data_IF_768135596929
#
_entry.id   IF_768135596929
#
_cell.length_a   1.000
_cell.length_b   1.000
_cell.length_c   1.000
_cell.angle_alpha   90.00
_cell.angle_beta   90.00
_cell.angle_gamma   90.00
#
_symmetry.space_group_name_H-M   'P 1'
#
loop_
_entity.id
_entity.type
_entity.pdbx_description
1 polymer ?
#
# COMPACT_ATOMS: atom_id res chain seq x y z
N UNK A 1 32.71 1.41 -3.25
CA UNK A 1 31.91 -0.15 -3.43
C UNK A 1 32.22 -0.85 -4.73
N UNK A 2 32.20 -1.99 -4.77
CA UNK A 2 32.70 -2.26 -6.29
C UNK A 2 31.34 -2.75 -6.73
N UNK A 3 31.08 -2.68 -8.16
CA UNK A 3 30.03 -2.18 -8.71
C UNK A 3 29.69 -3.75 -9.30
N UNK A 4 28.65 -4.29 -9.08
CA UNK A 4 28.10 -5.89 -9.45
C UNK A 4 27.52 -5.85 -10.89
N UNK A 5 27.81 -5.97 -11.69
CA UNK A 5 27.13 -5.82 -12.90
C UNK A 5 26.45 -7.05 -13.25
N UNK A 6 24.92 -6.85 -13.92
CA UNK A 6 24.30 -8.40 -14.05
C UNK A 6 25.07 -8.59 -14.94
N UNK A 7 24.62 -10.31 -15.12
CA UNK A 7 25.09 -11.38 -16.45
C UNK A 7 24.72 -11.06 -17.48
N UNK A 8 25.45 -10.85 -18.59
CA UNK A 8 25.08 -11.08 -20.00
C UNK A 8 23.80 -12.15 -20.25
N UNK A 9 23.94 -12.96 -19.34
CA UNK A 9 22.79 -13.89 -19.86
C UNK A 9 21.88 -14.16 -18.76
N UNK A 10 21.00 -13.77 -18.53
CA UNK A 10 19.92 -13.54 -17.93
C UNK A 10 19.05 -13.99 -18.90
N UNK A 11 18.09 -15.21 -18.26
CA UNK A 11 16.67 -15.44 -19.19
C UNK A 11 15.67 -14.42 -18.75
N UNK A 12 15.18 -14.11 -20.09
CA UNK A 12 14.22 -13.40 -20.81
C UNK A 12 12.75 -13.31 -19.66
N UNK A 13 12.55 -14.25 -19.02
CA UNK A 13 11.65 -14.55 -17.43
C UNK A 13 12.21 -13.67 -16.81
N UNK A 14 13.42 -13.33 -16.10
CA UNK A 14 14.21 -12.68 -15.33
C UNK A 14 14.06 -11.06 -15.83
N UNK A 15 14.37 -10.93 -17.38
CA UNK A 15 14.21 -9.65 -17.67
C UNK A 15 12.78 -9.00 -17.88
N UNK A 16 11.78 -9.79 -17.94
CA UNK A 16 10.51 -9.12 -17.85
C UNK A 16 9.90 -9.16 -16.38
N UNK A 17 10.17 -9.93 -15.21
CA UNK A 17 10.36 -9.47 -13.89
C UNK A 17 10.72 -8.22 -13.95
N UNK A 18 12.06 -7.69 -14.06
CA UNK A 18 12.49 -6.66 -14.13
C UNK A 18 11.74 -5.63 -14.22
N UNK A 19 11.69 -5.52 -15.11
CA UNK A 19 10.56 -4.10 -16.62
C UNK A 19 9.51 -4.26 -15.92
N UNK A 20 8.67 -5.42 -15.13
CA UNK A 20 7.54 -4.69 -14.56
C UNK A 20 7.54 -4.27 -13.00
N UNK A 21 8.69 -4.56 -12.99
CA UNK A 21 9.01 -3.51 -11.84
C UNK A 21 9.83 -2.43 -11.39
N UNK A 22 10.46 -2.17 -12.81
CA UNK A 22 10.84 -0.86 -13.35
C UNK A 22 9.38 0.39 -13.43
N UNK A 23 8.30 -0.35 -14.37
CA UNK A 23 7.36 0.25 -15.01
C UNK A 23 6.53 0.67 -13.57
N UNK A 24 6.53 -0.24 -12.31
CA UNK A 24 6.02 0.28 -11.03
C UNK A 24 6.79 0.93 -10.48
N UNK A 25 8.07 0.82 -10.13
CA UNK A 25 8.90 1.87 -9.94
C UNK A 25 8.39 3.59 -10.20
N UNK A 26 8.79 3.43 -11.78
CA UNK A 26 8.13 4.35 -12.59
C UNK A 26 6.92 4.92 -12.04
N UNK A 27 5.83 4.17 -12.24
CA UNK A 27 4.63 4.68 -12.31
C UNK A 27 4.82 5.32 -10.77
N UNK A 28 5.14 4.77 -9.30
CA UNK A 28 5.04 5.74 -8.18
C UNK A 28 5.95 6.89 -7.68
N UNK A 29 7.69 6.86 -8.34
CA UNK A 29 8.01 8.18 -8.70
C UNK A 29 8.19 9.01 -9.70
N UNK A 30 7.70 8.70 -10.97
CA UNK A 30 7.48 10.03 -12.01
C UNK A 30 6.29 9.84 -13.13
N UNK A 31 5.24 8.91 -13.13
CA UNK A 31 4.24 8.65 -13.95
C UNK A 31 3.25 10.29 -13.65
N UNK A 32 3.26 10.26 -12.79
CA UNK A 32 2.45 11.46 -11.79
C UNK A 32 2.23 13.35 -12.60
N UNK A 33 4.47 12.86 -12.48
CA UNK A 33 4.92 14.38 -13.47
C UNK A 33 5.20 14.42 -14.56
N UNK A 34 5.12 12.97 -15.68
CA UNK A 34 4.71 13.03 -16.68
C UNK A 34 3.29 13.45 -16.96
N UNK A 35 2.22 12.80 -16.66
CA UNK A 35 0.82 13.30 -16.49
C UNK A 35 0.79 14.31 -17.06
N UNK A 36 1.20 15.10 -15.76
CA UNK A 36 1.13 16.50 -15.40
C UNK A 36 1.87 17.44 -16.31
N UNK A 37 3.00 17.14 -17.14
CA UNK A 37 3.55 17.82 -18.19
C UNK A 37 2.94 17.61 -19.00
N UNK A 38 2.67 16.20 -19.56
CA UNK A 38 1.82 15.78 -21.23
C UNK A 38 0.50 16.52 -20.99
N UNK A 39 -0.44 16.52 -19.88
CA UNK A 39 -1.89 17.53 -19.62
C UNK A 39 -1.35 19.03 -20.00
N UNK A 40 -0.36 19.62 -19.81
CA UNK A 40 0.24 21.04 -20.08
C UNK A 40 0.51 21.07 -21.31
N UNK A 41 1.77 20.40 -21.82
CA UNK A 41 2.02 20.72 -23.22
C UNK A 41 0.58 20.23 -24.12
N UNK A 42 0.12 19.40 -24.06
CA UNK A 42 -1.46 19.02 -25.19
C UNK A 42 -1.75 20.60 -25.01
N UNK A 43 -2.33 21.17 -24.34
CA UNK A 43 -3.19 22.54 -24.06
C UNK A 43 -1.90 23.95 -25.44
N UNK A 44 -1.45 23.18 -25.28
CA UNK A 44 -0.54 23.95 -26.44
C UNK A 44 0.26 23.48 -27.36
N UNK A 45 -0.61 22.55 -27.93
CA UNK A 45 -0.52 21.78 -29.41
C UNK A 45 -2.21 22.04 -29.90
N UNK A 46 -2.02 21.64 -31.22
CA UNK A 46 -3.39 21.05 -32.17
C UNK A 46 -4.14 20.65 -31.10
N UNK A 47 -3.68 20.05 -30.28
CA UNK A 47 -4.43 18.57 -29.61
C UNK A 47 -5.01 19.29 -28.36
N UNK A 48 -4.84 20.69 -28.63
CA UNK A 48 -5.43 21.52 -27.32
C UNK A 48 -6.91 20.95 -26.56
N UNK A 49 -7.66 20.59 -27.16
CA UNK A 49 -9.42 20.39 -27.14
C UNK A 49 -9.32 18.84 -26.37
N UNK A 50 -8.32 17.89 -26.31
CA UNK A 50 -8.10 16.53 -25.61
C UNK A 50 -7.92 17.13 -23.95
N UNK A 51 -7.27 17.51 -23.87
CA UNK A 51 -7.10 18.39 -22.72
C UNK A 51 -7.82 19.25 -21.88
N UNK A 52 -8.84 20.03 -22.69
CA UNK A 52 -10.19 20.80 -22.60
C UNK A 52 -10.98 20.19 -21.96
N UNK A 53 -11.51 19.08 -23.00
CA UNK A 53 -12.39 17.68 -22.74
C UNK A 53 -12.19 17.16 -21.46
N UNK A 54 -10.86 16.36 -21.36
CA UNK A 54 -10.63 15.67 -20.07
C UNK A 54 -10.71 16.83 -19.00
N UNK A 55 -10.48 17.92 -18.84
CA UNK A 55 -10.21 18.62 -17.72
C UNK A 55 -12.04 18.97 -17.27
N UNK A 56 -13.02 19.53 -18.22
CA UNK A 56 -14.36 19.24 -17.94
C UNK A 56 -14.46 18.08 -17.74
N UNK A 57 -14.26 16.32 -17.80
CA UNK A 57 -14.56 15.44 -17.23
C UNK A 57 -13.76 15.44 -16.07
N UNK A 58 -12.81 15.97 -16.02
CA UNK A 58 -12.14 15.80 -14.17
C UNK A 58 -12.73 17.06 -13.32
N UNK A 59 -13.39 17.87 -13.34
CA UNK A 59 -14.22 19.01 -12.98
C UNK A 59 -15.39 17.75 -12.39
N UNK A 60 -15.62 17.27 -13.14
CA UNK A 60 -17.30 16.34 -13.05
C UNK A 60 -16.72 15.17 -12.45
N UNK A 61 -16.13 14.59 -12.36
CA UNK A 61 -15.44 13.30 -11.87
C UNK A 61 -14.65 13.48 -10.44
N UNK A 62 -14.40 14.69 -9.96
CA UNK A 62 -13.50 15.22 -9.06
C UNK A 62 -13.90 14.27 -8.31
N UNK A 63 -14.87 13.80 -7.36
CA UNK A 63 -15.50 13.03 -6.23
C UNK A 63 -15.20 11.78 -6.43
N UNK A 64 -15.02 11.18 -7.31
CA UNK A 64 -14.88 9.52 -8.28
C UNK A 64 -13.97 8.52 -7.37
N UNK A 65 -12.97 9.43 -6.84
CA UNK A 65 -11.71 8.88 -5.73
C UNK A 65 -12.12 8.50 -4.38
N UNK A 66 -13.04 9.54 -3.74
CA UNK A 66 -13.94 9.00 -2.63
C UNK A 66 -15.17 8.34 -2.64
N UNK A 67 -15.27 7.89 -3.19
CA UNK A 67 -16.82 6.93 -3.60
C UNK A 67 -16.73 5.84 -4.32
N UNK A 68 -15.60 5.15 -4.05
CA UNK A 68 -15.02 3.91 -4.30
C UNK A 68 -14.32 3.55 -5.70
N UNK A 69 -13.51 4.68 -6.46
CA UNK A 69 -12.82 4.68 -7.70
C UNK A 69 -13.54 4.38 -8.67
N UNK A 70 -12.72 3.79 -9.43
CA UNK A 70 -13.17 2.99 -10.89
C UNK A 70 -12.13 1.85 -11.39
N UNK A 71 -12.39 0.86 -10.86
CA UNK A 71 -11.72 -0.67 -10.75
C UNK A 71 -11.89 -0.85 -12.46
N UNK A 72 -10.60 -1.17 -13.24
CA UNK A 72 -10.23 -2.10 -14.86
C UNK A 72 -10.05 -3.39 -14.25
N UNK A 73 -10.80 -4.28 -14.02
CA UNK A 73 -10.44 -6.47 -13.78
C UNK A 73 -9.12 -6.27 -14.97
N UNK A 74 -9.57 -5.90 -16.05
CA UNK A 74 -8.08 -6.25 -17.14
C UNK A 74 -6.90 -5.40 -17.15
N UNK A 75 -7.08 -4.27 -16.25
CA UNK A 75 -6.07 -3.87 -16.12
C UNK A 75 -5.09 -4.32 -14.55
N UNK A 76 -6.13 -4.69 -13.65
CA UNK A 76 -5.66 -5.83 -12.39
C UNK A 76 -5.55 -7.47 -12.73
N UNK A 77 -6.00 -7.87 -13.63
CA UNK A 77 -5.60 -8.84 -14.36
C UNK A 77 -4.25 -9.07 -15.02
N UNK A 78 -3.69 -8.17 -15.51
CA UNK A 78 -2.52 -8.01 -16.36
C UNK A 78 -1.83 -8.74 -16.17
N UNK A 79 -1.09 -9.24 -17.35
CA UNK A 79 0.54 -10.16 -17.04
C UNK A 79 1.43 -9.56 -16.56
N UNK A 80 1.83 -8.20 -16.61
CA UNK A 80 3.08 -7.88 -16.01
C UNK A 80 2.97 -7.90 -14.31
N UNK A 81 1.68 -8.15 -14.07
CA UNK A 81 1.54 -8.29 -12.64
C UNK A 81 1.89 -9.28 -12.00
N UNK A 82 2.01 -10.32 -12.96
CA UNK A 82 2.16 -11.67 -12.90
C UNK A 82 3.92 -12.12 -12.41
N UNK A 83 4.91 -11.67 -13.44
CA UNK A 83 5.99 -10.78 -13.89
C UNK A 83 6.42 -10.31 -12.39
N UNK A 84 5.98 -9.30 -11.96
CA UNK A 84 5.95 -8.47 -10.09
C UNK A 84 5.98 -9.41 -9.63
N UNK A 85 4.91 -10.00 -9.00
CA UNK A 85 4.95 -11.26 -8.14
C UNK A 85 5.79 -11.89 -8.07
N UNK A 86 6.31 -12.90 -9.06
CA UNK A 86 7.40 -13.61 -9.50
C UNK A 86 9.03 -12.84 -9.54
N UNK A 87 8.91 -11.78 -9.33
CA UNK A 87 9.92 -11.06 -8.90
C UNK A 87 10.23 -11.16 -7.37
N UNK A 88 9.22 -10.73 -6.51
CA UNK A 88 9.22 -10.49 -5.33
C UNK A 88 9.09 -11.61 -4.84
N UNK A 89 8.56 -13.01 -5.28
CA UNK A 89 7.50 -14.35 -4.95
C UNK A 89 6.98 -13.84 -3.45
N UNK A 90 5.67 -12.95 -4.20
CA UNK A 90 4.86 -12.78 -3.41
C UNK A 90 4.01 -13.78 -3.08
N UNK A 91 3.71 -13.78 -1.87
CA UNK A 91 1.96 -15.50 -1.45
C UNK A 91 1.31 -14.40 -0.33
N UNK A 92 -0.25 -14.66 -0.69
CA UNK A 92 -1.06 -13.93 -0.12
C UNK A 92 -1.92 -14.83 0.75
N UNK A 93 -1.84 -15.06 2.37
CA UNK A 93 -2.11 -16.34 3.33
C UNK A 93 -3.00 -16.11 3.96
N UNK A 94 -4.42 -16.67 3.44
CA UNK A 94 -5.60 -16.26 4.40
C UNK A 94 -5.42 -17.05 5.60
N UNK A 95 -6.26 -16.74 6.27
CA UNK A 95 -6.33 -17.36 7.95
C UNK A 95 -7.48 -17.71 8.79
N UNK A 96 -8.75 -16.74 8.00
CA UNK A 96 -10.34 -17.02 8.31
C UNK A 96 -11.35 -16.52 7.14
N UNK A 97 -12.09 -17.13 6.89
CA UNK A 97 -12.75 -16.90 6.01
C UNK A 97 -13.70 -15.51 6.10
N UNK A 98 -14.25 -14.63 4.99
CA UNK A 98 -14.54 -13.61 5.16
C UNK A 98 -16.41 -13.68 4.49
N UNK A 99 -17.14 -13.37 5.10
CA UNK A 99 -18.35 -13.40 5.02
C UNK A 99 -18.79 -11.84 3.90
N UNK A 100 -19.03 -12.50 2.78
CA UNK A 100 -18.94 -11.47 1.95
C UNK A 100 -20.32 -10.42 1.34
N UNK A 101 -21.15 -10.97 2.99
CA UNK A 101 -22.43 -9.96 3.00
C UNK A 101 -21.89 -8.39 4.24
N UNK A 102 -20.49 -8.79 4.43
CA UNK A 102 -20.05 -7.91 5.44
C UNK A 102 -18.52 -6.77 4.83
N UNK A 103 -18.58 -5.52 5.45
CA UNK A 103 -17.79 -4.69 4.94
C UNK A 103 -16.78 -4.86 5.88
N UNK A 104 -15.36 -4.86 5.30
CA UNK A 104 -13.77 -5.03 6.27
C UNK A 104 -12.87 -3.62 6.29
N UNK A 105 -12.87 -3.28 7.60
CA UNK A 105 -11.40 -2.04 6.97
C UNK A 105 -9.94 -3.12 8.02
N UNK A 106 -9.12 -3.12 7.19
CA UNK A 106 -8.18 -4.15 6.55
C UNK A 106 -6.69 -2.97 7.71
N UNK A 107 -6.25 -3.85 8.39
CA UNK A 107 -5.06 -2.67 9.11
C UNK A 107 -3.79 -3.72 8.21
N UNK A 108 -3.12 -2.56 7.49
CA UNK A 108 -1.72 -3.50 6.78
C UNK A 108 -0.63 -2.97 7.22
N UNK A 109 0.48 -4.07 7.76
CA UNK A 109 1.40 -3.59 8.60
C UNK A 109 2.84 -4.39 8.02
N UNK A 110 4.15 -3.89 7.87
CA UNK A 110 4.29 -2.54 8.12
C UNK A 110 4.59 -2.05 6.58
N UNK A 111 4.14 -0.70 6.19
CA UNK A 111 4.36 0.37 5.05
C UNK A 111 5.27 -0.22 4.28
N UNK A 112 6.81 -0.35 4.90
CA UNK A 112 7.68 -0.79 4.13
C UNK A 112 8.24 0.37 3.41
N UNK A 113 8.83 0.69 2.04
CA UNK A 113 9.02 2.13 1.60
C UNK A 113 8.05 2.38 0.41
N UNK A 114 7.62 0.96 -0.77
CA UNK A 114 7.13 1.39 -1.70
C UNK A 114 5.45 0.73 -1.44
N UNK A 115 5.64 -0.60 -0.37
CA UNK A 115 4.38 -1.34 0.02
C UNK A 115 4.05 -1.98 -0.91
N UNK A 116 4.75 -2.55 -1.62
CA UNK A 116 4.75 -3.56 -2.95
C UNK A 116 3.93 -4.96 -2.42
N UNK A 117 3.82 -5.43 -1.43
CA UNK A 117 3.02 -6.45 -1.19
C UNK A 117 1.48 -5.77 -1.10
N UNK A 118 1.31 -4.82 -0.40
CA UNK A 118 0.00 -3.96 -0.30
C UNK A 118 -0.39 -3.87 -1.49
N UNK A 119 0.51 -3.13 -2.57
CA UNK A 119 -0.11 -2.91 -4.09
C UNK A 119 -0.18 -4.09 -4.72
N UNK A 120 0.60 -5.41 -5.05
CA UNK A 120 0.31 -6.52 -5.22
C UNK A 120 -1.06 -7.19 -4.97
N UNK A 121 -1.02 -7.16 -3.60
CA UNK A 121 -2.47 -8.04 -3.18
C UNK A 121 -3.54 -7.36 -3.14
N UNK A 122 -3.49 -6.15 -3.20
CA UNK A 122 -5.06 -5.42 -2.88
C UNK A 122 -5.26 -4.59 -4.49
N UNK A 123 -4.41 -4.26 -5.22
CA UNK A 123 -4.66 -3.41 -6.36
C UNK A 123 -4.34 -4.26 -7.79
N UNK A 124 -4.37 -5.69 -7.54
CA UNK A 124 -4.06 -6.69 -8.78
C UNK A 124 -4.57 -8.03 -8.50
N UNK A 125 -4.54 -8.83 -9.40
CA UNK A 125 -5.16 -10.10 -9.33
C UNK A 125 -4.15 -11.31 -9.53
N UNK A 126 -2.78 -10.56 -8.97
CA UNK A 126 -1.71 -11.80 -9.42
C UNK A 126 -1.20 -12.47 -7.93
N UNK A 127 -1.44 -12.30 -6.55
CA UNK A 127 -1.88 -13.13 -5.45
C UNK A 127 -3.14 -14.04 -6.04
N UNK A 128 -3.98 -13.62 -6.69
CA UNK A 128 -5.70 -14.56 -6.38
C UNK A 128 -6.18 -14.24 -5.42
N UNK A 129 -5.95 -12.70 -5.18
CA UNK A 129 -7.13 -12.29 -4.39
C UNK A 129 -8.37 -12.46 -4.15
N UNK A 130 -9.57 -12.65 -5.35
CA UNK A 130 -10.33 -12.44 -5.75
C UNK A 130 -10.68 -14.47 -5.71
N UNK A 131 -9.48 -15.28 -5.74
CA UNK A 131 -10.08 -16.33 -5.38
C UNK A 131 -9.75 -16.88 -3.98
N UNK A 132 -9.17 -16.12 -2.94
CA UNK A 132 -8.36 -16.87 -1.67
C UNK A 132 -10.09 -15.78 -0.70
N UNK A 133 -10.56 -15.05 -1.58
CA UNK A 133 -11.66 -14.05 -0.72
C UNK A 133 -13.18 -13.74 -1.92
N UNK A 134 -13.19 -15.04 -2.26
CA UNK A 134 -14.64 -14.83 -2.73
C UNK A 134 -16.20 -14.05 -3.11
N UNK A 135 -16.58 -13.09 -3.37
CA UNK A 135 -17.54 -12.11 -3.35
C UNK A 135 -16.62 -11.09 -2.37
N UNK A 136 -15.39 -10.72 -1.92
CA UNK A 136 -14.55 -9.39 -1.97
C UNK A 136 -13.95 -8.74 -2.20
N UNK A 137 -14.02 -7.32 -2.53
CA UNK A 137 -13.39 -6.22 -3.72
C UNK A 137 -12.62 -5.62 -3.13
N UNK A 138 -11.26 -5.37 -2.85
CA UNK A 138 -10.18 -5.04 -2.28
C UNK A 138 -9.93 -3.81 -2.54
N UNK A 139 -9.95 -2.41 -1.72
CA UNK A 139 -9.71 -1.35 -2.10
C UNK A 139 -8.59 -1.06 -1.12
N UNK A 140 -7.55 -0.33 -2.02
CA UNK A 140 -6.44 0.34 -1.16
C UNK A 140 -6.57 1.75 -1.17
N UNK A 141 -6.01 2.46 0.07
CA UNK A 141 -6.49 3.73 0.25
C UNK A 141 -5.15 4.66 0.07
N UNK A 142 -4.87 5.24 -0.44
CA UNK A 142 -3.79 5.95 -1.27
C UNK A 142 -3.85 7.44 -1.13
N UNK A 143 -2.83 8.48 -0.80
CA UNK A 143 -3.02 10.18 -0.50
C UNK A 143 -3.43 10.81 -1.20
N UNK A 144 -4.38 11.41 -0.69
CA UNK A 144 -5.50 12.26 -1.72
C UNK A 144 -4.73 12.95 -2.53
N UNK A 145 -3.79 13.59 -2.47
CA UNK A 145 -3.03 14.37 -3.68
C UNK A 145 -2.45 13.88 -4.84
N UNK A 146 -2.63 12.44 -5.01
CA UNK A 146 -2.29 11.93 -6.15
C UNK A 146 -3.64 11.88 -6.83
N UNK A 147 -4.84 12.14 -6.51
CA UNK A 147 -6.34 11.85 -7.22
C UNK A 147 -6.38 13.38 -7.36
N UNK A 148 -5.88 14.32 -7.80
CA UNK A 148 -5.40 15.45 -8.46
C UNK A 148 -4.81 15.55 -9.16
N UNK A 149 -3.61 14.75 -9.91
CA UNK A 149 -2.88 14.57 -10.74
C UNK A 149 -3.86 13.62 -12.24
N UNK A 150 -3.57 14.95 -13.08
CA UNK A 150 -4.57 14.72 -14.48
C UNK A 150 -3.96 13.25 -14.66
N UNK A 151 -5.02 12.54 -15.90
CA UNK A 151 -4.57 11.22 -15.85
C UNK A 151 -3.91 10.07 -14.67
N UNK A 152 -3.00 10.44 -14.26
CA UNK A 152 -2.39 9.82 -12.96
C UNK A 152 -3.81 9.33 -12.30
N UNK A 153 -4.38 9.71 -11.88
CA UNK A 153 -5.91 9.56 -11.14
C UNK A 153 -5.87 8.48 -11.21
N UNK A 154 -6.62 8.25 -13.07
CA UNK A 154 -7.42 7.16 -13.36
C UNK A 154 -6.83 5.99 -13.63
N UNK A 155 -5.63 6.21 -13.87
CA UNK A 155 -4.49 4.74 -13.03
C UNK A 155 -4.50 4.29 -11.97
N UNK A 156 -4.41 5.31 -11.15
CA UNK A 156 -4.25 4.89 -9.30
C UNK A 156 -5.93 3.65 -9.60
N UNK A 157 -7.23 5.08 -9.80
CA UNK A 157 -8.41 4.08 -9.38
C UNK A 157 -8.33 2.88 -10.31
N UNK A 158 -8.20 2.41 -11.47
CA UNK A 158 -7.68 1.58 -12.10
C UNK A 158 -7.43 0.13 -11.25
N UNK A 159 -6.51 0.52 -10.61
CA UNK A 159 -6.38 -0.52 -9.67
C UNK A 159 -7.27 -1.00 -8.42
N UNK A 160 -7.63 0.03 -8.15
CA UNK A 160 -8.85 -0.20 -7.16
C UNK A 160 -7.97 1.02 -5.77
N UNK A 161 -7.51 1.63 -6.05
CA UNK A 161 -7.09 2.76 -5.31
C UNK A 161 -8.06 3.35 -4.80
N UNK A 162 -7.98 4.19 -3.59
CA UNK A 162 -9.43 5.31 -3.33
C UNK A 162 -8.33 6.43 -2.68
N UNK A 163 -9.04 7.67 -2.40
CA UNK A 163 -8.72 8.41 -2.12
C UNK A 163 -8.42 7.73 -0.39
N UNK A 164 -7.34 8.43 0.81
CA UNK A 164 -6.90 8.52 1.94
C UNK A 164 -8.00 8.99 3.36
N UNK A 165 -9.10 10.22 2.47
CA UNK A 165 -9.55 10.80 2.87
C UNK A 165 -10.86 10.04 4.38
N UNK A 166 -11.15 10.13 5.32
CA UNK A 166 -12.07 9.82 5.98
C UNK A 166 -13.37 9.60 5.12
N UNK A 167 -14.23 10.48 4.43
CA UNK A 167 -15.42 10.45 3.84
C UNK A 167 -15.17 9.22 2.60
N UNK A 168 -14.31 8.87 2.17
CA UNK A 168 -14.02 8.28 0.85
C UNK A 168 -13.90 6.54 2.01
N UNK A 169 -13.17 6.71 3.02
CA UNK A 169 -13.08 5.07 3.90
C UNK A 169 -14.41 4.99 4.38
N UNK A 170 -15.28 6.13 4.87
CA UNK A 170 -16.90 5.81 4.91
C UNK A 170 -17.72 5.22 3.84
N UNK A 171 -17.59 5.89 2.99
CA UNK A 171 -18.25 5.38 1.45
C UNK A 171 -18.09 4.19 0.94
N UNK A 172 -17.30 3.18 1.53
CA UNK A 172 -16.89 1.92 0.85
C UNK A 172 -17.51 0.90 2.25
N UNK A 173 -17.34 1.94 3.53
CA UNK A 173 -18.09 0.44 4.45
C UNK A 173 -19.40 1.23 4.83
N UNK A 174 -19.60 1.79 4.35
CA UNK A 174 -21.33 2.01 4.33
C UNK A 174 -22.17 0.99 3.24
N UNK A 175 -21.39 0.49 2.39
CA UNK A 175 -21.94 -0.33 1.40
C UNK A 175 -23.06 -1.15 1.74
N UNK A 176 -24.15 -0.86 1.76
CA UNK A 176 -25.24 -1.91 2.25
C UNK A 176 -25.01 -3.17 1.69
N UNK A 177 -24.38 -3.36 0.19
CA UNK A 177 -24.61 -4.94 -0.42
C UNK A 177 -23.36 -5.67 0.49
N UNK A 178 -22.18 -4.86 1.39
CA UNK A 178 -20.97 -6.20 2.10
C UNK A 178 -20.05 -6.20 0.64
N UNK A 179 -19.25 -6.86 1.21
CA UNK A 179 -18.51 -7.33 0.03
C UNK A 179 -17.25 -6.45 -0.17
N UNK A 180 -17.34 -5.63 0.48
CA UNK A 180 -15.71 -4.55 0.13
C UNK A 180 -14.82 -4.88 1.41
N UNK A 181 -13.54 -4.91 0.77
CA UNK A 181 -12.48 -4.61 1.55
C UNK A 181 -11.24 -3.56 1.67
N UNK A 182 -11.38 -2.68 2.58
CA UNK A 182 -10.90 -1.66 2.50
C UNK A 182 -9.63 -1.73 3.04
N UNK A 183 -8.11 -1.95 2.75
CA UNK A 183 -7.06 -1.81 3.43
C UNK A 183 -6.30 -0.31 3.64
N UNK A 184 -5.75 0.04 4.67
CA UNK A 184 -5.17 0.78 5.29
C UNK A 184 -3.97 0.62 5.79
N UNK A 185 -2.96 0.77 5.16
CA UNK A 185 -1.77 0.81 5.94
C UNK A 185 -1.25 1.96 6.88
N UNK A 186 -1.17 1.59 8.35
CA UNK A 186 -1.87 2.75 9.09
C UNK A 186 -0.18 3.46 9.80
N UNK A 187 0.90 2.71 9.46
CA UNK A 187 1.62 3.51 9.87
C UNK A 187 2.10 4.40 9.08
N UNK A 188 1.33 4.72 7.68
CA UNK A 188 1.22 5.23 6.75
C UNK A 188 2.89 5.98 6.35
N UNK A 189 3.31 7.19 5.60
CA UNK A 189 4.04 7.60 5.02
C UNK A 189 5.30 7.80 6.40
N UNK A 190 4.69 8.18 7.62
CA UNK A 190 5.97 8.52 8.43
C UNK A 190 6.92 6.92 8.92
N UNK A 191 6.37 5.67 8.92
CA UNK A 191 6.78 4.54 9.39
C UNK A 191 7.81 4.49 7.97
N UNK A 192 7.47 4.66 6.93
CA UNK A 192 8.12 4.58 5.67
C UNK A 192 10.19 5.16 5.68
N UNK A 193 9.63 5.76 6.26
CA UNK A 193 10.63 6.61 7.33
C UNK A 193 11.49 5.60 7.90
N UNK A 194 10.96 4.57 8.52
CA UNK A 194 11.96 3.92 8.98
C UNK A 194 12.29 2.30 8.92
N UNK A 195 11.09 2.04 7.83
CA UNK A 195 11.27 0.73 7.17
C UNK A 195 12.66 0.51 6.85
N UNK A 196 13.26 -0.62 7.43
CA UNK A 196 14.55 -1.28 7.42
C UNK A 196 14.72 -2.95 7.58
N UNK A 197 15.53 -3.35 6.75
CA UNK A 197 15.92 -4.50 6.69
C UNK A 197 15.92 -5.41 8.08
N UNK A 198 15.03 -6.63 8.34
CA UNK A 198 14.70 -6.86 9.47
C UNK A 198 14.03 -5.89 10.74
N UNK A 199 13.80 -4.87 10.34
CA UNK A 199 12.94 -4.04 11.74
C UNK A 199 11.37 -4.55 11.76
N UNK A 200 10.82 -4.76 12.44
CA UNK A 200 9.93 -5.40 13.30
C UNK A 200 9.05 -3.97 13.73
N UNK A 201 9.43 -2.95 13.93
CA UNK A 201 8.67 -1.94 15.35
C UNK A 201 8.03 -1.03 13.65
N UNK A 202 6.75 -1.01 14.93
CA UNK A 202 5.48 -0.70 13.86
C UNK A 202 4.57 0.99 14.14
N UNK A 203 4.34 2.28 13.50
CA UNK A 203 4.27 3.07 14.15
C UNK A 203 2.46 2.77 14.32
N UNK A 204 2.38 2.31 15.61
CA UNK A 204 1.31 1.58 15.32
C UNK A 204 0.12 2.16 16.63
N UNK A 205 1.13 2.58 18.18
CA UNK A 205 1.04 2.51 19.19
C UNK A 205 -0.23 3.64 19.82
N UNK A 206 -0.12 5.10 18.89
CA UNK A 206 -0.93 6.21 19.42
C UNK A 206 -1.72 6.12 18.11
N UNK A 207 -1.66 5.38 16.61
CA UNK A 207 -2.74 5.22 15.81
C UNK A 207 -4.29 4.69 15.77
N UNK A 208 -5.12 5.30 16.53
CA UNK A 208 -6.33 5.22 16.51
C UNK A 208 -7.40 5.03 15.89
N UNK A 209 -6.97 6.11 14.71
CA UNK A 209 -8.22 6.68 14.06
C UNK A 209 -8.76 5.79 13.15
N UNK A 210 -7.82 4.44 12.71
CA UNK A 210 -8.80 3.36 11.94
C UNK A 210 -9.87 2.52 12.78
N UNK A 211 -9.30 2.14 14.03
CA UNK A 211 -10.30 1.68 15.15
C UNK A 211 -11.50 2.56 15.53
N UNK A 212 -11.20 3.97 15.66
CA UNK A 212 -12.51 4.66 15.70
C UNK A 212 -13.34 4.58 14.84
N UNK A 213 -12.88 4.35 13.32
CA UNK A 213 -13.88 4.83 12.25
C UNK A 213 -14.74 3.23 12.08
N UNK A 214 -14.12 1.97 12.66
CA UNK A 214 -14.14 0.63 12.05
C UNK A 214 -15.57 0.47 13.02
N UNK A 215 -15.51 0.93 14.67
CA UNK A 215 -16.92 1.39 15.54
C UNK A 215 -17.42 2.47 14.92
N UNK A 216 -17.33 3.58 14.52
CA UNK A 216 -18.40 4.36 13.81
C UNK A 216 -19.14 3.66 13.09
N UNK A 217 -19.20 3.00 12.24
CA UNK A 217 -19.48 2.15 11.40
C UNK A 217 -19.93 0.66 11.21
N UNK A 218 -19.59 0.26 12.66
CA UNK A 218 -19.81 -1.47 13.01
C UNK A 218 -19.22 -2.59 12.13
N UNK A 219 -17.88 -1.90 11.05
CA UNK A 219 -17.22 -2.71 10.47
C UNK A 219 -16.06 -3.57 11.02
N UNK A 220 -16.11 -4.92 10.97
CA UNK A 220 -14.56 -5.81 11.61
C UNK A 220 -13.17 -4.58 11.26
N UNK A 221 -12.24 -5.27 12.11
CA UNK A 221 -11.17 -4.61 12.13
C UNK A 221 -10.22 -5.99 11.56
N UNK A 222 -9.71 -5.94 10.20
CA UNK A 222 -8.85 -7.28 9.92
C UNK A 222 -7.14 -6.61 10.22
N UNK A 223 -6.33 -7.52 11.19
CA UNK A 223 -5.42 -7.07 11.45
C UNK A 223 -4.57 -7.83 9.68
N UNK A 224 -3.05 -7.32 9.20
CA UNK A 224 -2.56 -7.69 8.23
C UNK A 224 -1.27 -7.44 8.76
N UNK A 225 -0.67 -8.94 8.29
CA UNK A 225 0.96 -8.42 8.66
C UNK A 225 1.59 -8.71 7.35
N UNK A 226 2.35 -8.19 7.00
CA UNK A 226 3.64 -8.59 5.30
C UNK A 226 5.17 -8.34 5.97
N UNK A 227 5.65 -9.96 5.98
CA UNK A 227 6.82 -10.32 6.12
C UNK A 227 7.70 -10.27 4.84
N UNK A 228 8.88 -9.40 4.66
CA UNK A 228 9.54 -9.19 3.53
C UNK A 228 9.40 -7.37 3.13
N UNK A 229 8.80 -7.18 3.64
CA UNK A 229 8.16 -5.82 3.26
C UNK A 229 8.75 -4.80 3.36
N UNK A 230 10.07 -5.02 4.79
CA UNK A 230 11.11 -3.29 5.05
C UNK A 230 12.40 -4.19 4.51
N UNK A 231 12.48 -5.33 4.01
CA UNK A 231 13.92 -6.13 3.35
C UNK A 231 13.80 -5.88 1.92
N UNK A 232 12.79 -4.82 1.01
CA UNK A 232 13.38 -4.73 0.05
C UNK A 232 13.83 -3.73 -0.48
N UNK A 233 14.36 -2.90 0.14
CA UNK A 233 15.39 -1.76 0.07
C UNK A 233 15.76 -1.33 1.45
N UNK A 234 17.31 -0.92 1.10
CA UNK A 234 18.41 -0.49 1.98
C UNK A 234 17.69 1.17 2.09
N UNK A 235 18.32 2.18 3.37
CA UNK A 235 17.66 3.38 3.64
C UNK A 235 19.24 4.13 4.17
N UNK A 236 19.69 5.64 3.79
CA UNK A 236 20.33 5.88 4.39
C UNK A 236 19.80 5.80 5.84
N UNK A 237 21.08 6.07 6.59
CA UNK A 237 21.23 6.39 8.24
C UNK A 237 20.38 7.62 8.52
N UNK A 238 18.93 7.79 8.87
CA UNK A 238 18.76 9.42 9.33
C UNK A 238 18.13 9.02 10.95
N UNK A 239 18.77 8.45 11.77
CA UNK A 239 18.57 8.50 13.61
C UNK A 239 17.77 9.75 13.83
N UNK A 240 16.57 9.33 14.88
CA UNK A 240 15.58 10.13 15.19
C UNK A 240 16.59 11.72 15.83
N UNK A 241 16.61 12.80 15.43
CA UNK A 241 17.17 13.93 16.25
C UNK A 241 18.26 14.25 15.12
N UNK A 242 18.32 13.64 14.10
CA UNK A 242 19.44 14.19 13.18
C UNK A 242 19.20 14.98 12.23
N UNK A 243 20.18 15.96 11.52
CA UNK A 243 19.91 17.21 10.75
C UNK A 243 18.28 16.08 9.58
N UNK A 244 18.50 15.40 9.37
CA UNK A 244 18.17 15.17 7.71
C UNK A 244 16.87 14.16 8.48
N UNK A 245 16.93 13.98 9.35
CA UNK A 245 15.30 13.39 9.74
C UNK A 245 14.17 14.39 9.86
N UNK A 246 15.28 15.48 10.94
CA UNK A 246 14.08 16.80 10.95
C UNK A 246 13.51 17.38 9.66
N UNK A 247 14.55 17.16 8.75
CA UNK A 247 13.93 17.86 7.36
C UNK A 247 12.96 16.90 6.42
N UNK A 248 12.82 15.43 6.97
CA UNK A 248 12.22 14.96 6.13
C UNK A 248 10.88 14.91 7.07
N UNK A 249 10.92 14.85 8.49
CA UNK A 249 9.45 15.18 9.24
C UNK A 249 9.03 16.74 8.32
N UNK A 250 9.64 17.47 8.53
CA UNK A 250 8.77 18.54 8.41
C UNK A 250 8.31 18.67 6.91
N UNK A 251 9.23 18.44 5.82
CA UNK A 251 8.43 18.46 4.70
C UNK A 251 7.05 16.92 4.94
N UNK A 252 7.04 15.80 5.54
CA UNK A 252 6.39 15.36 5.47
C UNK A 252 4.80 16.40 6.36
N UNK A 253 5.07 16.64 7.23
CA UNK A 253 4.13 17.53 7.48
C UNK A 253 3.81 18.49 6.64
N UNK A 254 4.25 19.33 6.02
CA UNK A 254 3.95 19.98 4.78
C UNK A 254 3.42 19.36 3.67
N UNK A 255 3.79 18.02 3.16
CA UNK A 255 3.76 17.70 1.75
C UNK A 255 2.16 16.85 1.72
N UNK A 256 2.38 15.69 3.07
CA UNK A 256 1.69 14.83 3.51
C UNK A 256 2.69 13.24 3.05
N UNK A 257 3.67 13.56 2.38
CA UNK A 257 4.39 12.61 1.74
C UNK A 257 5.84 12.47 2.52
N UNK A 258 6.21 11.69 2.78
CA UNK A 258 7.49 11.17 3.16
C UNK A 258 8.55 11.16 2.04
N UNK A 259 9.40 11.37 2.40
CA UNK A 259 10.96 11.51 1.05
C UNK A 259 11.84 10.58 1.95
N UNK A 260 12.03 9.32 1.93
CA UNK A 260 13.24 8.23 2.46
C UNK A 260 13.81 8.78 1.57
N UNK A 261 15.49 8.63 1.74
CA UNK A 261 16.34 8.74 1.29
C UNK A 261 16.79 6.41 0.72
N UNK A 262 15.96 6.18 0.13
CA UNK A 262 15.94 4.46 -0.47
C UNK A 262 17.19 4.32 -1.45
N UNK A 263 17.88 3.25 -1.31
CA UNK A 263 18.18 2.57 -2.92
C UNK A 263 18.50 0.87 -2.27
N UNK A 264 18.32 0.48 -3.41
CA UNK A 264 18.78 -1.11 -3.59
C UNK A 264 19.61 -1.59 -4.95
N UNK A 265 19.08 -1.96 -6.00
CA UNK A 265 19.70 -2.12 -7.13
C UNK A 265 19.36 -1.59 -7.98
N UNK A 266 20.41 -1.74 -9.45
CA UNK A 266 20.37 -0.69 -10.73
C UNK A 266 19.54 -1.77 -12.06
N UNK A 267 19.09 -1.19 -12.81
CA UNK A 267 18.37 -2.52 -13.80
C UNK A 267 19.66 -3.52 -14.39
N UNK A 268 21.09 -2.86 -14.48
CA UNK A 268 21.98 -3.48 -15.17
C UNK A 268 23.02 -3.73 -14.43
N UNK A 269 22.81 -3.61 -12.69
CA UNK A 269 23.96 -3.78 -12.08
C UNK A 269 23.12 -4.19 -10.59
N UNK A 270 24.15 -4.69 -9.62
CA UNK A 270 23.30 -4.98 -8.05
C UNK A 270 23.48 -4.17 -6.83
N UNK A 271 24.13 -3.11 -7.15
CA UNK A 271 25.13 -2.61 -6.15
C UNK A 271 24.45 -1.49 -5.62
N UNK A 272 23.63 -0.64 -6.35
CA UNK A 272 22.76 0.79 -6.13
C UNK A 272 21.70 1.19 -6.97
N UNK A 273 20.98 1.66 -6.53
CA UNK A 273 19.42 2.12 -7.14
C UNK A 273 18.31 2.38 -7.06
N UNK A 274 17.42 2.40 -7.59
CA UNK A 274 15.91 2.80 -7.09
C UNK A 274 14.74 1.37 -7.04
N UNK A 275 15.85 0.29 -8.20
CA UNK A 275 14.75 -1.17 -8.02
C UNK A 275 15.09 -1.93 -7.16
N UNK A 276 13.65 -2.23 -6.30
CA UNK A 276 13.84 -2.93 -5.05
C UNK A 276 14.84 -4.42 -5.18
N UNK A 277 15.21 -4.74 -3.90
CA UNK A 277 15.92 -6.07 -3.73
C UNK A 277 14.65 -7.39 -4.45
N UNK A 278 15.21 -8.54 -4.42
CA UNK A 278 14.49 -9.72 -5.00
C UNK A 278 14.59 -10.67 -3.47
N UNK A 279 13.68 -10.31 -3.19
CA UNK A 279 13.04 -10.68 -1.61
C UNK A 279 11.64 -11.04 -1.92
N UNK A 280 11.32 -12.71 -1.16
CA UNK A 280 9.83 -13.03 -0.94
C UNK A 280 9.17 -11.71 -0.34
N UNK A 281 7.87 -11.90 -0.40
CA UNK A 281 6.95 -11.09 0.56
C UNK A 281 5.79 -12.27 0.98
N UNK A 282 5.81 -12.31 2.13
CA UNK A 282 4.65 -12.97 2.70
C UNK A 282 3.27 -12.30 3.22
N UNK A 283 2.19 -12.18 2.93
CA UNK A 283 1.51 -11.58 3.59
C UNK A 283 0.11 -12.25 4.20
N UNK A 284 0.01 -12.28 5.50
CA UNK A 284 -0.65 -13.02 6.12
C UNK A 284 -2.10 -11.96 6.94
N UNK A 285 -3.07 -12.66 6.53
CA UNK A 285 -4.44 -11.91 6.77
C UNK A 285 -4.90 -13.11 7.92
N UNK A 286 -5.39 -11.70 9.11
CA UNK A 286 -5.63 -12.16 10.03
C UNK A 286 -7.51 -12.88 10.17
N UNK A 287 -7.73 -12.76 11.65
CA UNK A 287 -9.28 -12.99 11.84
C UNK A 287 -9.21 -12.00 11.89
N UNK A 288 -11.19 -11.26 11.27
CA UNK A 288 -12.09 -10.40 11.46
C UNK A 288 -12.13 -9.82 13.12
N UNK A 289 -11.67 -9.14 13.79
CA UNK A 289 -12.32 -8.78 15.19
C UNK A 289 -13.74 -7.87 14.88
N UNK A 290 -14.87 -8.31 15.58
CA UNK A 290 -16.17 -7.48 15.42
C UNK A 290 -15.88 -6.60 16.32
N UNK A 291 -16.93 -5.30 15.80
CA UNK A 291 -17.00 -4.08 16.72
C UNK A 291 -18.37 -4.15 16.49
N UNK A 292 -18.83 -3.36 17.72
CA UNK A 292 -20.21 -2.64 18.02
C UNK A 292 -20.30 -1.47 17.51
N UNK A 293 -20.97 -1.21 16.55
CA UNK A 293 -21.60 -0.23 15.75
C UNK A 293 -21.69 1.20 17.10
N UNK A 294 -21.31 2.50 16.89
CA UNK A 294 -21.29 2.98 17.67
C UNK A 294 -20.84 4.52 17.31
N UNK A 295 -21.96 5.76 17.02
CA UNK A 295 -21.63 6.70 15.96
C UNK A 295 -20.59 8.18 16.43
N UNK A 296 -20.31 7.66 18.07
CA UNK A 296 -19.49 8.36 18.93
C UNK A 296 -18.84 7.49 19.96
N UNK A 297 -18.02 6.75 19.75
CA UNK A 297 -17.30 6.05 20.84
C UNK A 297 -16.42 6.34 21.67
N UNK A 298 -16.19 6.40 22.99
CA UNK A 298 -15.54 7.13 23.78
C UNK A 298 -13.85 6.83 23.37
N UNK A 299 -13.05 7.38 24.28
CA UNK A 299 -11.81 7.05 23.88
C UNK A 299 -11.18 5.51 24.74
N UNK A 300 -11.88 5.39 25.93
CA UNK A 300 -12.28 3.73 26.74
C UNK A 300 -12.27 2.62 25.56
N UNK A 301 -13.34 3.03 24.96
CA UNK A 301 -14.13 1.85 23.62
C UNK A 301 -12.87 1.69 22.47
N UNK A 302 -12.37 3.02 22.25
CA UNK A 302 -11.64 3.08 21.46
C UNK A 302 -10.19 2.12 21.68
N UNK A 303 -9.48 2.12 22.69
CA UNK A 303 -8.17 1.56 23.36
C UNK A 303 -8.52 0.35 23.82
N UNK A 304 -9.98 -0.11 24.19
CA UNK A 304 -10.31 -1.10 24.76
C UNK A 304 -10.01 -2.49 23.12
N UNK A 305 -10.28 -1.82 22.16
CA UNK A 305 -10.66 -2.41 20.54
C UNK A 305 -8.79 -2.28 19.77
N UNK A 306 -8.72 -1.65 20.05
CA UNK A 306 -7.14 -0.95 19.84
C UNK A 306 -6.45 -1.83 20.37
N UNK A 307 -6.24 -2.55 21.94
CA UNK A 307 -5.69 -2.75 22.43
C UNK A 307 -5.94 -4.40 21.91
N UNK A 308 -7.15 -4.94 21.41
CA UNK A 308 -7.59 -6.57 21.10
C UNK A 308 -6.94 -6.30 19.56
N UNK A 309 -6.73 -5.41 18.62
CA UNK A 309 -6.25 -4.65 17.62
C UNK A 309 -4.68 -5.63 17.57
N UNK A 310 -3.94 -5.13 18.90
CA UNK A 310 -2.51 -5.02 18.53
C UNK A 310 -2.06 -6.04 19.35
N UNK A 311 -2.90 -6.83 19.96
CA UNK A 311 -2.62 -8.77 20.43
C UNK A 311 -2.96 -9.31 19.18
N UNK A 312 -3.92 -9.08 19.06
CA UNK A 312 -4.43 -10.07 17.43
C UNK A 312 -3.35 -10.13 16.59
N UNK A 313 -2.71 -8.70 16.43
CA UNK A 313 -1.43 -8.39 15.20
C UNK A 313 -0.48 -8.97 15.71
N UNK A 314 0.54 -8.90 16.94
CA UNK A 314 1.33 -9.75 17.66
C UNK A 314 1.18 -11.34 17.23
N UNK A 315 -0.11 -11.80 18.20
CA UNK A 315 -0.39 -13.02 17.74
C UNK A 315 -0.30 -13.96 16.36
N UNK A 316 -0.78 -13.25 15.26
CA UNK A 316 -0.60 -13.34 14.11
C UNK A 316 0.88 -13.11 13.63
N UNK A 317 1.38 -12.65 14.09
CA UNK A 317 3.43 -12.11 13.86
C UNK A 317 4.08 -13.50 14.18
N UNK A 318 3.71 -13.83 15.61
CA UNK A 318 4.28 -14.94 16.27
C UNK A 318 3.95 -16.48 15.81
N UNK A 319 3.09 -16.44 15.62
CA UNK A 319 1.94 -17.82 14.62
C UNK A 319 2.68 -18.30 13.28
N UNK A 320 3.65 -17.18 13.06
CA UNK A 320 4.13 -17.01 11.72
C UNK A 320 5.85 -16.70 11.96
N UNK A 321 6.02 -16.45 12.50
CA UNK A 321 7.68 -15.89 12.14
C UNK A 321 8.17 -17.02 11.66
N UNK A 322 8.11 -18.01 12.07
CA UNK A 322 8.65 -19.15 12.44
C UNK A 322 9.67 -19.76 10.93
N UNK A 323 8.13 -20.12 10.31
CA UNK A 323 7.93 -20.14 8.88
C UNK A 323 8.82 -19.18 8.13
N UNK A 324 8.74 -17.69 8.11
CA UNK A 324 9.77 -17.23 7.11
C UNK A 324 11.11 -16.64 8.04
N UNK A 325 11.63 -17.98 8.47
CA UNK A 325 12.97 -17.60 9.12
C UNK A 325 13.36 -16.35 9.69
N UNK A 326 12.10 -15.92 10.72
CA UNK A 326 12.65 -14.74 11.58
C UNK A 326 12.73 -15.68 13.08
N UNK A 327 14.27 -14.78 13.91
CA UNK A 327 14.69 -15.58 14.65
C UNK A 327 13.25 -15.24 16.09
N UNK A 328 13.92 -16.40 17.07
CA UNK A 328 13.15 -16.41 17.89
C UNK A 328 12.58 -15.14 18.88
N UNK A 329 14.05 -14.65 19.34
CA UNK A 329 14.15 -13.59 19.98
C UNK A 329 13.92 -12.15 19.19
N UNK A 330 13.00 -12.27 18.15
CA UNK A 330 12.44 -10.97 17.32
C UNK A 330 10.84 -10.90 17.70
N UNK A 331 9.83 -10.12 18.22
CA UNK A 331 8.73 -9.56 18.10
C UNK A 331 8.53 -8.39 17.61
N UNK A 332 7.22 -7.94 17.52
CA UNK A 332 6.75 -6.66 16.84
C UNK A 332 6.58 -5.75 18.35
N UNK A 333 7.14 -4.61 17.66
CA UNK A 333 7.72 -3.90 18.45
C UNK A 333 6.64 -1.89 18.36
N UNK A 334 5.73 -1.69 18.91
CA UNK A 334 4.89 -0.36 18.57
C UNK A 334 5.69 0.71 19.30
N UNK A 335 5.41 1.62 18.01
CA UNK A 335 5.73 2.92 18.79
C UNK A 335 4.82 4.19 18.31
#
# INVERSE_FOLDING_TARGET
MKVEFAPLSIPMKRRLQTASVVQWVFSFLGLAQCCTAAFIALFFTRFWLVSALYAAWWFIDREKPSKGGRKINALRKSTIWRYMRDYFPVTLVKTAELDPRQNYLMGFHPHGVLAAGAFINFCTEASGFSTLFPGITPHLMMLSLWFRVPFFRDYLMSGGLVSSDKESASYVLQKPEGGNALAIIVGGAQEALDARPGSYTLLLKNRKGFVRLAIEHGTPLVPIFSFGENDLFDQVKNPKGSWLRQLQHRLQQIMGISLPLFHARGIFQYSFGLIPYRRPIFTVVGKPIPVKKKHRPSQEEVDQVHQQYLNELCKLFEEHKDKYNIPEDKHLEFI
#
